data_IF_088366960155
#
_entry.id   IF_088366960155
#
_cell.length_a   1.000
_cell.length_b   1.000
_cell.length_c   1.000
_cell.angle_alpha   90.00
_cell.angle_beta   90.00
_cell.angle_gamma   90.00
#
_symmetry.space_group_name_H-M   'P 1'
#
loop_
_entity.id
_entity.type
_entity.pdbx_description
1 polymer ?
#
# COMPACT_ATOMS: atom_id res chain seq x y z
N UNK A 1 -32.15 -47.49 60.17
CA UNK A 1 -33.51 -46.58 60.93
C UNK A 1 -33.63 -45.73 60.16
N UNK A 2 -34.78 -45.46 60.00
CA UNK A 2 -35.59 -44.06 58.73
C UNK A 2 -34.93 -42.84 58.50
N UNK A 3 -34.98 -41.86 57.53
CA UNK A 3 -34.66 -40.83 57.71
C UNK A 3 -35.20 -40.56 56.16
N UNK A 4 -36.01 -39.92 55.46
CA UNK A 4 -36.74 -39.24 54.46
C UNK A 4 -35.88 -37.62 54.29
N UNK A 5 -36.26 -37.48 52.64
CA UNK A 5 -35.70 -36.29 52.83
C UNK A 5 -35.66 -35.70 51.23
N UNK A 6 -37.11 -34.83 51.07
CA UNK A 6 -37.54 -34.60 49.39
C UNK A 6 -36.66 -33.54 48.69
N UNK A 7 -36.50 -33.70 47.08
CA UNK A 7 -36.43 -32.90 46.32
C UNK A 7 -35.58 -31.95 46.29
N UNK A 8 -34.95 -31.43 45.15
CA UNK A 8 -35.03 -30.58 43.91
C UNK A 8 -34.44 -30.60 42.77
N UNK A 9 -35.04 -30.99 41.89
CA UNK A 9 -34.46 -30.42 40.35
C UNK A 9 -33.84 -29.13 39.80
N UNK A 10 -32.72 -29.07 39.41
CA UNK A 10 -32.39 -27.89 39.40
C UNK A 10 -32.10 -28.55 37.33
N UNK A 11 -32.74 -27.91 36.39
CA UNK A 11 -32.92 -27.90 35.24
C UNK A 11 -31.73 -26.80 34.98
N UNK A 12 -30.60 -26.65 34.75
CA UNK A 12 -29.63 -25.85 34.09
C UNK A 12 -30.23 -26.03 32.73
N UNK A 13 -30.79 -25.05 32.51
CA UNK A 13 -31.11 -24.57 30.90
C UNK A 13 -29.77 -24.07 30.40
N UNK A 14 -28.93 -24.90 29.66
CA UNK A 14 -27.89 -23.90 28.77
C UNK A 14 -28.37 -23.36 27.60
N UNK A 15 -28.75 -22.13 27.93
CA UNK A 15 -29.20 -21.46 26.35
C UNK A 15 -28.23 -20.56 26.11
N UNK A 16 -27.15 -20.75 25.99
CA UNK A 16 -25.82 -19.61 25.24
C UNK A 16 -25.26 -19.91 23.79
N UNK A 17 -26.47 -21.20 22.88
CA UNK A 17 -25.64 -21.47 21.47
C UNK A 17 -26.44 -21.08 20.54
N UNK A 18 -27.18 -19.77 20.40
CA UNK A 18 -28.32 -19.69 19.37
C UNK A 18 -28.16 -17.92 18.62
N UNK A 19 -27.51 -17.47 19.47
CA UNK A 19 -27.37 -15.87 19.32
C UNK A 19 -26.20 -15.40 17.81
N UNK A 20 -24.86 -16.29 17.50
CA UNK A 20 -24.30 -16.06 16.91
C UNK A 20 -24.40 -16.56 15.65
N UNK A 21 -24.57 -17.65 15.44
CA UNK A 21 -25.50 -18.29 14.10
C UNK A 21 -26.60 -17.51 13.15
N UNK A 22 -27.49 -16.55 13.38
CA UNK A 22 -27.92 -16.32 13.23
C UNK A 22 -27.84 -14.53 12.75
N UNK A 23 -27.04 -14.22 13.70
CA UNK A 23 -26.62 -12.64 13.32
C UNK A 23 -25.23 -13.04 11.86
N UNK A 24 -24.75 -14.10 11.67
CA UNK A 24 -23.71 -14.24 10.47
C UNK A 24 -24.80 -14.19 9.18
N UNK A 25 -25.75 -15.37 9.30
CA UNK A 25 -26.92 -15.63 8.29
C UNK A 25 -27.48 -14.49 8.35
N UNK A 26 -27.86 -13.04 8.83
CA UNK A 26 -28.48 -11.69 8.64
C UNK A 26 -27.12 -11.04 7.93
N UNK A 27 -26.32 -11.19 8.32
CA UNK A 27 -25.20 -10.22 7.72
C UNK A 27 -24.69 -10.66 6.26
N UNK A 28 -24.62 -12.04 6.02
CA UNK A 28 -24.34 -12.53 4.85
C UNK A 28 -25.65 -12.62 3.83
N UNK A 29 -26.97 -12.45 4.38
CA UNK A 29 -28.00 -12.07 3.62
C UNK A 29 -28.04 -10.39 3.42
N UNK A 30 -27.81 -9.34 4.12
CA UNK A 30 -27.30 -7.93 3.71
C UNK A 30 -26.44 -8.45 2.87
N UNK A 31 -25.28 -8.76 2.81
CA UNK A 31 -24.39 -8.65 2.22
C UNK A 31 -24.70 -9.07 0.59
N UNK A 32 -25.41 -10.34 0.39
CA UNK A 32 -26.27 -10.96 -0.85
C UNK A 32 -26.64 -9.95 -1.56
N UNK A 33 -28.12 -9.29 -0.91
CA UNK A 33 -28.81 -7.81 -0.88
C UNK A 33 -28.14 -6.89 -2.05
N UNK A 34 -27.06 -6.34 -0.89
CA UNK A 34 -26.10 -5.06 -1.58
C UNK A 34 -25.40 -5.59 -3.11
N UNK A 35 -24.97 -6.89 -2.88
CA UNK A 35 -24.18 -7.32 -4.17
C UNK A 35 -25.19 -7.80 -5.19
N UNK A 36 -26.23 -8.18 -5.26
CA UNK A 36 -27.28 -7.97 -6.37
C UNK A 36 -27.78 -6.39 -6.68
N UNK A 37 -28.01 -5.32 -6.23
CA UNK A 37 -27.91 -4.31 -6.37
C UNK A 37 -26.63 -4.31 -7.49
N UNK A 38 -25.78 -3.87 -7.22
CA UNK A 38 -24.85 -3.67 -7.97
C UNK A 38 -24.12 -4.18 -8.95
N UNK A 39 -24.79 -5.77 -9.13
CA UNK A 39 -24.95 -6.09 -10.20
C UNK A 39 -25.90 -5.99 -11.26
N UNK A 40 -27.05 -5.64 -10.86
CA UNK A 40 -28.33 -5.26 -11.68
C UNK A 40 -27.58 -3.92 -12.61
N UNK A 41 -26.61 -2.96 -11.55
CA UNK A 41 -26.37 -1.88 -12.18
C UNK A 41 -25.25 -2.53 -13.29
N UNK A 42 -24.57 -3.12 -12.92
CA UNK A 42 -23.63 -3.53 -13.85
C UNK A 42 -24.01 -4.08 -15.45
N UNK A 43 -25.06 -4.20 -15.48
CA UNK A 43 -25.43 -5.07 -16.61
C UNK A 43 -26.74 -4.15 -17.64
N UNK A 44 -26.51 -2.98 -16.74
CA UNK A 44 -27.25 -1.58 -18.06
C UNK A 44 -26.02 -1.40 -19.07
N UNK A 45 -27.04 -1.45 -19.89
CA UNK A 45 -26.13 -0.58 -21.24
C UNK A 45 -25.47 0.47 -21.05
N UNK A 46 -26.15 1.81 -20.35
CA UNK A 46 -25.15 2.99 -20.56
C UNK A 46 -25.65 2.82 -18.40
N UNK A 47 -24.06 3.69 -18.25
CA UNK A 47 -23.80 4.50 -17.01
C UNK A 47 -23.92 5.43 -16.71
N UNK A 48 -24.48 5.98 -15.43
CA UNK A 48 -24.68 7.50 -15.35
C UNK A 48 -24.18 7.68 -13.89
N UNK A 49 -23.82 9.45 -13.74
CA UNK A 49 -23.68 9.17 -12.19
C UNK A 49 -24.20 8.98 -10.96
N UNK A 50 -25.08 8.45 -11.34
CA UNK A 50 -26.35 8.53 -10.03
C UNK A 50 -25.84 6.71 -9.50
N UNK A 51 -25.90 5.99 -10.91
CA UNK A 51 -25.55 4.31 -11.37
C UNK A 51 -24.00 3.72 -10.15
N UNK A 52 -22.58 5.15 -10.78
CA UNK A 52 -21.67 4.93 -10.10
C UNK A 52 -21.43 5.27 -8.79
N UNK A 53 -22.40 6.63 -8.23
CA UNK A 53 -22.45 6.49 -6.89
C UNK A 53 -23.33 5.78 -6.07
N UNK A 54 -24.19 5.02 -6.41
CA UNK A 54 -24.94 3.63 -5.85
C UNK A 54 -24.14 2.74 -5.77
N UNK A 55 -23.17 2.15 -6.80
CA UNK A 55 -22.12 1.18 -6.44
C UNK A 55 -21.54 1.36 -5.66
N UNK A 56 -20.50 2.67 -5.44
CA UNK A 56 -19.76 3.13 -4.52
C UNK A 56 -20.32 2.61 -3.45
N UNK A 57 -21.73 3.33 -2.91
CA UNK A 57 -22.19 3.49 -1.38
C UNK A 57 -22.74 1.59 -1.20
N UNK A 58 -23.06 0.94 -2.17
CA UNK A 58 -23.59 -0.48 -1.57
C UNK A 58 -22.14 -1.10 -1.46
N UNK A 59 -20.75 -0.99 -2.42
CA UNK A 59 -19.69 -1.92 -1.87
C UNK A 59 -18.55 -1.05 -0.67
N UNK A 60 -18.93 0.14 -0.56
CA UNK A 60 -18.30 0.59 0.81
C UNK A 60 -19.23 -0.26 1.89
N UNK A 61 -20.63 -0.18 1.92
CA UNK A 61 -21.09 -1.09 2.80
C UNK A 61 -20.93 -2.50 3.16
N UNK A 62 -20.83 -3.33 2.11
CA UNK A 62 -20.28 -4.54 1.76
C UNK A 62 -18.42 -4.89 2.22
N UNK A 63 -17.99 -3.77 1.92
CA UNK A 63 -16.28 -3.34 2.70
C UNK A 63 -16.45 -3.79 3.77
N UNK A 64 -17.37 -2.43 4.21
CA UNK A 64 -17.68 -2.49 5.93
C UNK A 64 -18.35 -4.26 6.31
N UNK A 65 -18.89 -4.85 5.77
CA UNK A 65 -19.05 -5.89 6.55
C UNK A 65 -18.29 -6.67 6.83
N UNK A 66 -17.63 -7.13 5.64
CA UNK A 66 -16.42 -8.04 5.49
C UNK A 66 -15.37 -7.22 6.59
N UNK A 67 -15.01 -5.87 6.43
CA UNK A 67 -13.93 -5.31 8.11
C UNK A 67 -14.72 -5.94 9.55
N UNK A 68 -15.78 -5.44 9.55
CA UNK A 68 -16.37 -5.90 10.94
C UNK A 68 -16.20 -6.88 11.47
N UNK A 69 -16.20 -8.44 10.53
CA UNK A 69 -16.58 -9.57 10.70
C UNK A 69 -15.16 -10.50 11.45
N UNK A 70 -15.52 -11.04 12.59
CA UNK A 70 -14.77 -11.64 13.77
C UNK A 70 -14.01 -12.95 13.20
N UNK A 71 -12.82 -13.64 13.11
CA UNK A 71 -13.02 -15.09 12.56
C UNK A 71 -13.05 -15.79 14.09
N UNK A 72 -14.30 -16.62 13.75
CA UNK A 72 -14.49 -17.67 14.87
C UNK A 72 -13.23 -19.20 14.57
N UNK A 73 -12.61 -19.15 15.58
CA UNK A 73 -12.13 -20.41 15.38
C UNK A 73 -10.82 -20.93 14.35
N UNK A 74 -10.64 -19.35 13.85
CA UNK A 74 -8.96 -19.61 12.73
C UNK A 74 -10.22 -19.70 11.35
N UNK A 75 -11.39 -19.75 11.34
CA UNK A 75 -12.46 -20.13 10.06
C UNK A 75 -12.35 -18.87 9.48
N UNK A 76 -12.34 -18.70 8.40
CA UNK A 76 -12.76 -17.94 7.24
C UNK A 76 -14.42 -17.27 7.44
N UNK A 77 -14.85 -16.43 8.01
CA UNK A 77 -16.49 -16.10 8.13
C UNK A 77 -17.27 -16.13 6.86
N UNK A 78 -18.36 -16.28 6.56
CA UNK A 78 -19.40 -16.24 6.01
C UNK A 78 -19.13 -15.29 4.78
N UNK A 79 -18.83 -13.99 5.16
CA UNK A 79 -18.35 -12.44 4.26
C UNK A 79 -17.67 -12.89 3.85
N UNK A 80 -16.17 -13.21 3.88
CA UNK A 80 -14.85 -13.16 3.39
C UNK A 80 -15.29 -14.49 2.72
N UNK A 81 -15.43 -15.73 3.06
CA UNK A 81 -16.02 -16.89 1.75
C UNK A 81 -16.97 -16.24 0.63
N UNK A 82 -18.18 -15.57 1.20
CA UNK A 82 -18.52 -15.24 -0.56
C UNK A 82 -17.55 -14.06 -1.29
N UNK A 83 -17.54 -13.13 -0.65
CA UNK A 83 -15.76 -12.29 -1.36
C UNK A 83 -15.15 -12.69 -2.21
N UNK A 84 -14.30 -13.82 -1.69
CA UNK A 84 -13.70 -14.94 -2.79
C UNK A 84 -14.39 -15.77 -3.41
N UNK A 85 -15.63 -16.37 -3.38
CA UNK A 85 -16.60 -17.19 -4.08
C UNK A 85 -16.83 -16.89 -5.26
N UNK A 86 -17.64 -15.08 -5.31
CA UNK A 86 -17.87 -14.28 -5.99
C UNK A 86 -16.97 -13.30 -6.90
N UNK A 87 -15.49 -13.56 -6.13
CA UNK A 87 -14.29 -12.64 -6.78
C UNK A 87 -14.94 -11.12 -6.76
N UNK A 88 -15.63 -10.82 -5.53
CA UNK A 88 -16.26 -8.96 -5.83
C UNK A 88 -14.94 -8.46 -6.27
N UNK A 89 -13.90 -8.31 -5.75
CA UNK A 89 -13.62 -6.73 -5.72
C UNK A 89 -12.51 -7.25 -7.20
N UNK A 90 -12.79 -8.16 -7.86
CA UNK A 90 -12.14 -8.71 -9.27
C UNK A 90 -13.12 -7.90 -10.19
N UNK A 91 -14.29 -8.56 -10.02
CA UNK A 91 -15.41 -8.13 -10.86
C UNK A 91 -15.89 -6.36 -11.02
N UNK A 92 -15.53 -5.97 -9.77
CA UNK A 92 -15.76 -4.71 -9.60
C UNK A 92 -14.50 -4.17 -10.27
N UNK A 93 -13.20 -4.04 -9.94
CA UNK A 93 -12.29 -3.48 -11.09
C UNK A 93 -12.43 -4.08 -12.38
N UNK A 94 -13.00 -5.05 -12.62
CA UNK A 94 -13.05 -5.10 -14.53
C UNK A 94 -14.06 -4.68 -14.91
N UNK A 95 -15.09 -3.98 -14.15
CA UNK A 95 -16.30 -3.78 -14.05
C UNK A 95 -16.22 -1.99 -14.52
N UNK A 96 -15.07 -1.20 -13.46
CA UNK A 96 -15.11 0.02 -13.67
C UNK A 96 -14.00 0.20 -14.86
N UNK A 97 -13.06 -0.55 -15.38
CA UNK A 97 -12.54 -0.65 -16.75
C UNK A 97 -13.29 -0.45 -18.02
N UNK A 98 -14.66 -0.75 -18.02
CA UNK A 98 -15.66 -0.73 -18.87
C UNK A 98 -16.36 0.70 -18.42
N UNK A 99 -15.67 1.24 -17.88
CA UNK A 99 -16.62 2.95 -17.71
C UNK A 99 -15.82 4.04 -17.31
N UNK A 100 -15.14 4.36 -18.33
CA UNK A 100 -13.87 5.60 -18.76
C UNK A 100 -13.85 6.64 -18.28
N UNK A 101 -15.46 7.63 -19.10
CA UNK A 101 -16.04 8.27 -18.00
C UNK A 101 -15.72 8.65 -16.54
N UNK A 102 -16.02 7.23 -15.84
CA UNK A 102 -15.83 7.62 -14.18
C UNK A 102 -14.22 7.10 -14.08
N UNK A 103 -13.85 7.25 -14.77
CA UNK A 103 -12.40 5.70 -14.08
C UNK A 103 -11.67 6.61 -12.91
N UNK A 104 -11.12 8.09 -13.02
CA UNK A 104 -10.52 8.57 -11.95
C UNK A 104 -11.81 8.33 -10.50
N UNK A 105 -12.58 8.60 -10.38
CA UNK A 105 -13.44 8.38 -9.70
C UNK A 105 -13.70 6.71 -9.50
N UNK A 106 -13.95 6.29 -9.96
CA UNK A 106 -14.23 4.65 -9.64
C UNK A 106 -12.65 4.20 -9.05
N UNK A 107 -11.30 4.74 -9.95
CA UNK A 107 -10.27 4.27 -9.22
C UNK A 107 -10.00 4.88 -7.86
N UNK A 108 -9.94 5.94 -7.68
CA UNK A 108 -9.64 6.70 -6.18
C UNK A 108 -10.46 5.97 -5.26
N UNK A 109 -12.20 5.66 -5.63
CA UNK A 109 -12.95 4.93 -4.33
C UNK A 109 -12.46 3.63 -4.53
N UNK A 110 -11.82 2.59 -5.38
CA UNK A 110 -11.25 1.23 -4.64
C UNK A 110 -10.32 1.67 -4.26
N UNK A 111 -9.34 2.50 -4.15
CA UNK A 111 -8.29 2.52 -3.54
C UNK A 111 -8.57 3.17 -2.06
N UNK A 112 -9.42 3.92 -2.23
CA UNK A 112 -10.20 4.41 -0.81
C UNK A 112 -10.49 2.81 -0.13
N UNK A 113 -11.00 1.72 -0.78
CA UNK A 113 -11.82 0.44 -0.13
C UNK A 113 -10.74 -0.36 0.97
N UNK A 114 -9.30 -0.19 -0.33
CA UNK A 114 -8.31 -1.46 0.23
C UNK A 114 -7.53 -0.37 1.35
N UNK A 115 -7.23 0.89 1.05
CA UNK A 115 -6.76 2.00 1.78
C UNK A 115 -7.61 1.19 3.39
N UNK A 116 -8.93 1.58 3.70
CA UNK A 116 -9.70 1.30 4.85
C UNK A 116 -9.56 -0.46 5.27
N UNK A 117 -9.92 -1.28 4.18
CA UNK A 117 -9.62 -2.70 4.38
C UNK A 117 -7.77 -3.54 4.63
N UNK A 118 -7.04 -2.26 4.45
CA UNK A 118 -5.57 -2.86 5.43
C UNK A 118 -5.29 -2.26 6.26
N UNK A 119 -6.18 -1.16 6.55
CA UNK A 119 -6.20 -0.48 7.69
C UNK A 119 -6.96 -0.79 9.36
N UNK A 120 -7.67 -2.04 8.79
CA UNK A 120 -8.63 -2.27 9.85
C UNK A 120 -8.40 -4.05 10.19
N UNK A 121 -8.03 -4.56 8.52
CA UNK A 121 -8.45 -5.65 8.46
C UNK A 121 -6.95 -6.13 9.45
N UNK A 122 -7.35 -8.37 9.12
CA UNK A 122 -6.48 -8.60 9.43
C UNK A 122 -5.18 -8.89 8.01
N UNK A 123 -3.88 -8.63 8.22
CA UNK A 123 -3.39 -9.31 7.20
C UNK A 123 -3.31 -10.24 6.65
N UNK A 124 -4.44 -11.12 7.19
CA UNK A 124 -4.64 -13.02 6.63
C UNK A 124 -5.88 -12.89 5.25
N UNK A 125 -6.17 -11.24 4.94
CA UNK A 125 -7.14 -11.30 3.75
C UNK A 125 -6.14 -10.92 2.86
N UNK A 126 -4.89 -10.79 2.30
CA UNK A 126 -4.42 -10.80 1.43
C UNK A 126 -3.61 -12.18 0.95
N UNK A 127 -3.62 -12.71 2.18
CA UNK A 127 -3.36 -14.86 1.48
C UNK A 127 -4.34 -15.23 0.65
N UNK A 128 -5.65 -14.67 0.43
CA UNK A 128 -6.52 -14.90 -0.83
C UNK A 128 -5.98 -14.46 -2.11
N UNK A 129 -5.85 -15.23 -3.13
CA UNK A 129 -5.57 -14.13 -4.25
C UNK A 129 -6.77 -13.57 -5.34
N UNK A 130 -8.20 -14.24 -4.76
CA UNK A 130 -9.06 -12.73 -5.56
C UNK A 130 -9.09 -11.75 -4.54
N UNK A 131 -8.39 -11.24 -3.42
CA UNK A 131 -8.11 -10.31 -3.25
C UNK A 131 -7.38 -9.19 -3.48
N UNK A 132 -5.97 -9.80 -3.13
CA UNK A 132 -4.88 -9.62 -3.77
C UNK A 132 -4.80 -9.55 -5.28
N UNK A 133 -5.09 -10.08 -6.12
CA UNK A 133 -4.74 -9.77 -7.88
C UNK A 133 -5.23 -8.33 -8.18
N UNK A 134 -6.73 -8.43 -7.28
CA UNK A 134 -7.43 -6.98 -7.73
C UNK A 134 -6.79 -6.45 -7.51
N UNK A 135 -6.14 -6.02 -6.29
CA UNK A 135 -5.12 -5.06 -5.60
C UNK A 135 -4.14 -4.44 -6.56
N UNK A 136 -3.06 -5.64 -6.99
CA UNK A 136 -2.51 -5.78 -7.53
C UNK A 136 -2.50 -4.84 -8.86
N UNK A 137 -3.56 -5.58 -9.75
CA UNK A 137 -4.14 -5.06 -10.71
C UNK A 137 -4.28 -3.38 -10.91
N UNK A 138 -5.35 -2.88 -9.57
CA UNK A 138 -5.77 -1.47 -9.47
C UNK A 138 -4.77 -0.94 -9.33
N UNK A 139 -3.36 -1.37 -8.40
CA UNK A 139 -1.96 -0.62 -8.63
C UNK A 139 -1.50 -0.40 -9.83
N UNK A 140 -1.18 -1.56 -10.35
CA UNK A 140 -0.64 -1.31 -11.72
C UNK A 140 -1.64 -0.31 -12.58
N UNK A 141 -3.31 -0.07 -12.63
CA UNK A 141 -3.94 0.81 -13.40
C UNK A 141 -3.37 2.45 -12.99
N UNK A 142 -2.91 2.30 -12.02
CA UNK A 142 -2.16 3.57 -11.62
C UNK A 142 -1.03 4.24 -12.28
N UNK A 143 -0.19 3.40 -13.14
CA UNK A 143 0.87 3.42 -13.75
C UNK A 143 0.84 4.41 -15.07
N UNK A 144 -0.17 4.39 -15.32
CA UNK A 144 -0.34 5.26 -16.73
C UNK A 144 -1.12 6.47 -16.49
N UNK A 145 -0.10 7.09 -16.89
CA UNK A 145 -0.30 8.63 -17.24
C UNK A 145 -1.19 9.74 -16.83
N UNK A 146 -0.99 10.71 -16.19
CA UNK A 146 -1.45 11.71 -15.50
C UNK A 146 -3.12 11.88 -14.50
N UNK A 147 -2.31 10.55 -13.28
CA UNK A 147 -2.93 9.97 -12.40
C UNK A 147 -3.28 11.66 -11.32
N UNK A 148 -4.65 12.26 -11.06
CA UNK A 148 -4.63 13.14 -10.28
C UNK A 148 -3.98 13.46 -9.28
N UNK A 149 -3.33 14.04 -8.50
CA UNK A 149 -2.68 14.04 -7.02
C UNK A 149 -3.47 13.78 -6.31
N UNK A 150 -4.50 13.64 -5.77
CA UNK A 150 -5.85 12.88 -5.25
C UNK A 150 -5.20 10.87 -5.34
N UNK A 151 -5.42 10.42 -6.20
CA UNK A 151 -5.16 9.24 -6.75
C UNK A 151 -3.43 8.93 -6.27
N UNK A 152 -2.97 9.27 -6.59
CA UNK A 152 -1.42 8.99 -6.64
C UNK A 152 -1.38 9.62 -4.87
N UNK A 153 -1.75 10.04 -4.17
CA UNK A 153 -1.28 10.02 -2.63
C UNK A 153 -2.25 9.01 -1.81
N UNK A 154 -3.32 8.53 -2.35
CA UNK A 154 -4.09 6.71 -1.94
C UNK A 154 -3.31 6.04 -2.35
N UNK A 155 -2.97 5.87 -3.70
CA UNK A 155 -2.03 4.64 -3.96
C UNK A 155 -0.74 4.57 -3.10
N UNK A 156 -0.12 5.30 -3.08
CA UNK A 156 1.17 5.80 -2.02
C UNK A 156 0.61 5.01 -0.67
N UNK A 157 -0.22 5.14 0.14
CA UNK A 157 -0.72 5.23 1.35
C UNK A 157 -0.87 3.55 1.02
N UNK A 158 -1.87 2.74 -0.14
CA UNK A 158 -2.06 1.49 0.01
C UNK A 158 -0.21 0.53 -0.49
N UNK A 159 0.57 1.56 -0.93
CA UNK A 159 1.40 0.63 -1.58
C UNK A 159 1.98 0.56 0.05
N UNK A 160 2.19 1.67 0.80
CA UNK A 160 2.59 1.51 2.51
C UNK A 160 2.72 0.54 3.09
N UNK A 161 0.67 0.28 3.04
CA UNK A 161 0.19 -0.94 4.22
C UNK A 161 0.33 -2.07 3.40
N UNK A 162 0.54 -1.85 2.60
CA UNK A 162 0.80 -3.25 1.53
C UNK A 162 2.36 -3.79 1.70
N UNK A 163 3.72 -3.23 1.51
CA UNK A 163 4.92 -3.24 2.21
C UNK A 163 5.03 -3.30 3.94
N UNK A 164 4.18 -2.76 4.66
CA UNK A 164 4.22 -3.21 5.88
C UNK A 164 3.43 -4.64 5.76
N UNK A 165 2.73 -5.10 5.03
CA UNK A 165 1.70 -6.90 5.41
C UNK A 165 3.07 -7.43 4.63
N UNK A 166 3.83 -7.52 4.05
CA UNK A 166 4.79 -8.24 3.47
C UNK A 166 5.96 -8.07 4.30
N UNK A 167 6.06 -6.98 5.20
CA UNK A 167 7.03 -7.47 6.12
C UNK A 167 7.56 -8.01 7.16
N UNK A 168 6.15 -8.20 7.21
CA UNK A 168 5.04 -9.24 8.38
C UNK A 168 4.87 -10.83 8.43
N UNK A 169 5.23 -11.11 6.88
CA UNK A 169 4.52 -12.30 6.49
C UNK A 169 5.69 -12.74 5.31
N UNK A 170 6.18 -13.92 5.43
CA UNK A 170 7.17 -14.41 4.44
C UNK A 170 6.28 -14.91 3.30
N UNK A 171 5.22 -15.80 3.40
CA UNK A 171 3.97 -16.64 2.70
C UNK A 171 3.89 -15.60 1.83
N UNK A 172 3.63 -14.20 2.54
CA UNK A 172 2.76 -13.07 2.07
C UNK A 172 3.34 -12.94 0.36
N UNK A 173 4.74 -12.57 0.79
CA UNK A 173 5.80 -11.42 -0.32
C UNK A 173 5.86 -12.66 -0.73
N UNK A 174 5.95 -14.35 -1.43
CA UNK A 174 6.17 -15.39 -2.33
C UNK A 174 4.82 -15.29 -2.85
N UNK A 175 3.54 -15.51 -2.13
CA UNK A 175 2.29 -14.67 -3.09
C UNK A 175 2.32 -13.52 -4.07
N UNK A 176 3.04 -12.66 -3.08
CA UNK A 176 3.18 -11.19 -4.57
C UNK A 176 3.78 -11.70 -5.49
N UNK A 177 5.03 -12.23 -5.54
CA UNK A 177 6.02 -12.46 -6.60
C UNK A 177 5.56 -13.77 -7.11
N UNK A 178 4.55 -14.38 -7.08
CA UNK A 178 4.54 -15.67 -8.19
C UNK A 178 2.97 -14.74 -8.54
N UNK A 179 1.87 -13.91 -7.83
CA UNK A 179 0.74 -12.89 -8.50
C UNK A 179 1.48 -12.15 -9.74
N UNK A 180 2.94 -11.62 -9.49
CA UNK A 180 3.35 -10.75 -10.22
C UNK A 180 4.27 -11.30 -11.90
N UNK A 181 4.75 -12.89 -11.13
CA UNK A 181 5.44 -13.46 -12.18
C UNK A 181 4.60 -14.02 -13.25
N UNK A 182 2.75 -14.21 -12.98
CA UNK A 182 1.91 -14.30 -13.81
C UNK A 182 1.69 -13.45 -15.07
N UNK A 183 2.08 -12.21 -14.98
CA UNK A 183 2.00 -11.02 -15.70
C UNK A 183 3.52 -10.44 -16.70
N UNK A 184 4.07 -10.86 -16.93
CA UNK A 184 5.37 -10.37 -17.12
C UNK A 184 6.73 -10.36 -16.50
N UNK A 185 7.69 -9.64 -16.92
CA UNK A 185 8.91 -10.05 -16.50
C UNK A 185 8.97 -8.60 -15.14
N UNK A 186 8.17 -8.14 -15.17
CA UNK A 186 8.22 -7.59 -13.44
C UNK A 186 7.71 -7.61 -12.60
N UNK A 187 8.60 -8.51 -12.02
CA UNK A 187 8.76 -9.30 -10.71
C UNK A 187 8.35 -8.16 -9.36
N UNK A 188 8.21 -7.37 -9.52
CA UNK A 188 7.63 -6.64 -8.01
C UNK A 188 6.80 -5.51 -8.26
N UNK A 189 6.11 -5.29 -8.47
CA UNK A 189 5.20 -4.37 -8.99
C UNK A 189 5.59 -3.23 -7.90
N UNK A 190 4.94 -3.76 -6.36
CA UNK A 190 4.79 -2.39 -5.74
C UNK A 190 6.35 -2.00 -5.68
N UNK A 191 7.59 -2.47 -5.51
CA UNK A 191 8.41 -1.47 -6.01
C UNK A 191 8.57 -0.91 -6.60
N UNK A 192 8.29 -1.31 -7.96
CA UNK A 192 8.45 -0.34 -9.27
C UNK A 192 7.97 1.24 -9.16
N UNK A 193 6.06 0.67 -8.70
CA UNK A 193 5.62 1.58 -8.72
C UNK A 193 5.86 3.17 -7.45
N UNK A 194 6.77 2.51 -6.89
CA UNK A 194 7.42 3.50 -5.45
C UNK A 194 8.30 4.05 -5.66
N UNK A 195 9.56 3.88 -7.08
CA UNK A 195 10.37 4.72 -7.25
C UNK A 195 10.15 6.20 -8.18
N UNK A 196 9.40 6.47 -8.55
CA UNK A 196 8.99 7.52 -9.56
C UNK A 196 8.76 8.67 -8.01
N UNK A 197 8.93 8.21 -7.07
CA UNK A 197 7.87 8.94 -5.61
C UNK A 197 9.52 9.37 -5.14
N UNK A 198 10.55 8.35 -5.29
CA UNK A 198 11.72 8.86 -4.28
C UNK A 198 11.95 10.16 -3.94
N UNK A 199 12.06 11.14 -4.50
CA UNK A 199 13.29 12.40 -4.85
C UNK A 199 11.70 13.15 -4.31
N UNK A 200 10.14 12.80 -4.87
CA UNK A 200 9.08 14.15 -4.37
C UNK A 200 9.44 14.33 -3.60
N UNK A 201 8.83 15.60 -3.52
CA UNK A 201 9.03 16.80 -2.02
C UNK A 201 7.43 16.20 -0.90
N UNK A 202 7.37 16.74 0.15
CA UNK A 202 6.26 16.48 1.09
C UNK A 202 6.14 15.10 1.33
N UNK A 203 4.63 15.31 1.48
CA UNK A 203 4.41 13.67 2.40
C UNK A 203 4.38 12.37 1.55
N UNK A 204 3.80 12.45 0.34
CA UNK A 204 4.00 11.65 -1.00
C UNK A 204 5.41 11.10 -0.98
N UNK A 205 6.39 11.90 -0.93
CA UNK A 205 7.49 11.56 -1.12
C UNK A 205 8.21 10.41 0.32
N UNK A 206 7.81 11.30 1.13
CA UNK A 206 7.78 10.59 2.57
C UNK A 206 7.42 9.55 2.55
N UNK A 207 6.33 9.26 2.17
CA UNK A 207 5.56 7.58 2.51
C UNK A 207 6.38 7.01 1.14
N UNK A 208 6.27 7.55 -0.02
CA UNK A 208 7.53 6.40 -0.50
C UNK A 208 8.38 6.07 -0.54
N UNK A 209 9.48 6.47 0.46
CA UNK A 209 10.62 6.60 0.97
C UNK A 209 10.45 5.55 2.17
N UNK A 210 9.60 5.89 2.98
CA UNK A 210 8.97 4.83 4.07
C UNK A 210 8.82 3.48 3.45
N UNK A 211 8.12 3.54 2.87
CA UNK A 211 7.58 2.31 2.01
C UNK A 211 8.98 1.26 1.64
N UNK A 212 9.71 2.37 0.62
CA UNK A 212 10.91 1.88 0.25
C UNK A 212 11.80 1.20 1.68
N UNK A 213 11.74 1.38 2.17
CA UNK A 213 12.50 1.27 3.33
C UNK A 213 12.44 0.07 4.01
N UNK A 214 10.93 -0.79 3.99
CA UNK A 214 10.96 -1.26 4.37
C UNK A 214 10.84 -2.47 3.83
N UNK A 215 10.52 -2.39 2.09
CA UNK A 215 11.39 -2.84 1.12
C UNK A 215 12.85 -3.60 1.32
N UNK A 216 14.21 -2.64 1.67
CA UNK A 216 15.19 -2.87 1.67
C UNK A 216 15.49 -3.56 3.11
N UNK A 217 15.05 -3.06 3.85
CA UNK A 217 15.05 -3.62 5.44
C UNK A 217 14.54 -5.52 4.89
N UNK A 218 13.52 -6.00 4.56
CA UNK A 218 13.53 -7.19 3.50
C UNK A 218 14.82 -7.76 3.06
N UNK A 219 14.89 -7.13 2.11
CA UNK A 219 16.05 -7.37 0.91
C UNK A 219 17.15 -7.93 2.06
N UNK A 220 17.57 -7.70 3.27
CA UNK A 220 18.71 -7.63 4.26
C UNK A 220 18.84 -9.38 4.78
N UNK A 221 16.96 -10.28 4.36
CA UNK A 221 16.77 -11.38 4.52
C UNK A 221 16.66 -12.22 3.55
N UNK A 222 16.37 -11.74 2.43
CA UNK A 222 15.94 -12.14 0.86
C UNK A 222 16.75 -11.99 -0.24
N UNK A 223 17.29 -12.57 -0.35
CA UNK A 223 18.57 -12.48 -1.60
C UNK A 223 17.91 -12.60 -2.55
N UNK A 224 16.59 -12.79 -3.15
CA UNK A 224 16.04 -12.56 -4.08
C UNK A 224 15.70 -11.19 -4.54
N UNK A 225 15.37 -10.44 -3.40
CA UNK A 225 14.83 -9.51 -3.51
C UNK A 225 15.96 -8.91 -3.56
N UNK A 226 17.05 -8.76 -3.18
CA UNK A 226 18.09 -8.25 -2.96
C UNK A 226 18.91 -8.33 -4.66
N UNK A 227 19.13 -9.35 -5.03
CA UNK A 227 19.43 -9.68 -6.43
C UNK A 227 18.29 -8.68 -7.28
N UNK A 228 16.81 -9.17 -7.68
CA UNK A 228 16.05 -8.19 -8.58
C UNK A 228 16.48 -6.79 -8.29
N UNK A 229 16.68 -6.08 -7.08
CA UNK A 229 16.92 -4.71 -7.27
C UNK A 229 17.73 -4.44 -7.94
N UNK A 230 18.94 -5.38 -7.60
CA UNK A 230 20.79 -5.15 -8.03
C UNK A 230 20.44 -5.34 -9.46
N UNK A 231 20.03 -5.91 -10.20
CA UNK A 231 19.91 -6.70 -11.66
C UNK A 231 18.50 -6.58 -12.51
N UNK A 232 17.74 -6.14 -11.66
CA UNK A 232 16.69 -5.62 -12.75
C UNK A 232 15.77 -4.65 -12.46
N UNK A 233 16.26 -3.58 -11.58
CA UNK A 233 15.59 -2.35 -11.89
C UNK A 233 16.89 -1.45 -11.64
N UNK A 234 16.35 -0.05 -11.89
CA UNK A 234 17.15 1.42 -12.42
C UNK A 234 17.38 2.38 -10.33
N UNK A 235 17.13 1.18 -9.76
CA UNK A 235 16.97 2.14 -8.44
C UNK A 235 17.92 3.20 -7.78
N UNK A 236 19.39 2.27 -7.54
CA UNK A 236 19.82 3.06 -7.56
C UNK A 236 20.85 4.08 -8.33
N UNK A 237 20.80 3.83 -10.14
CA UNK A 237 20.91 4.97 -10.70
C UNK A 237 20.23 6.12 -10.34
N UNK A 238 19.10 5.85 -10.21
CA UNK A 238 18.10 6.43 -10.10
C UNK A 238 18.09 7.67 -8.83
N UNK A 239 18.24 7.19 -8.14
CA UNK A 239 18.62 7.75 -6.41
C UNK A 239 20.26 8.44 -6.42
N UNK A 240 21.30 8.04 -6.99
CA UNK A 240 22.15 9.11 -7.31
C UNK A 240 22.16 9.96 -8.26
N UNK A 241 21.42 9.66 -9.85
CA UNK A 241 20.86 11.01 -10.11
C UNK A 241 20.01 11.97 -9.96
N UNK A 242 19.28 11.43 -8.97
CA UNK A 242 18.59 12.39 -8.10
C UNK A 242 18.93 13.55 -7.61
N UNK A 243 20.15 12.84 -6.65
CA UNK A 243 20.67 13.76 -5.40
C UNK A 243 22.16 15.24 -6.62
N UNK A 244 22.05 14.05 -7.50
CA UNK A 244 22.72 15.54 -8.72
C UNK A 244 21.67 16.42 -9.03
N UNK A 245 20.57 15.84 -9.22
CA UNK A 245 19.57 17.08 -9.99
C UNK A 245 19.51 17.72 -8.56
N UNK A 246 19.00 17.30 -7.23
CA UNK A 246 18.51 18.22 -6.13
C UNK A 246 19.31 19.16 -5.87
N UNK A 247 20.29 18.70 -5.92
CA UNK A 247 22.14 19.22 -5.11
C UNK A 247 22.33 20.79 -6.52
N UNK A 248 22.13 20.42 -7.70
CA UNK A 248 22.13 21.81 -8.42
C UNK A 248 20.80 22.32 -8.51
N UNK A 249 19.69 22.29 -7.68
CA UNK A 249 18.66 22.85 -7.16
C UNK A 249 18.69 23.83 -6.24
N UNK A 250 19.71 23.72 -5.68
CA UNK A 250 19.87 24.47 -4.78
C UNK A 250 20.06 25.76 -4.78
N UNK A 251 19.54 26.65 -3.61
CA UNK A 251 19.55 28.15 -3.55
C UNK A 251 20.87 28.37 -3.94
N UNK A 252 21.83 28.93 -4.89
CA UNK A 252 22.94 30.03 -4.84
C UNK A 252 23.26 30.67 -3.83
N UNK A 253 22.11 31.18 -3.14
CA UNK A 253 22.21 32.40 -2.17
C UNK A 253 21.40 32.11 -1.13
N UNK A 254 21.74 31.81 0.79
CA UNK A 254 20.76 31.44 1.26
C UNK A 254 20.24 33.03 1.95
N UNK A 255 19.27 32.88 2.15
CA UNK A 255 17.82 34.16 2.39
C UNK A 255 18.75 34.78 3.90
N UNK A 256 19.30 34.34 4.90
CA UNK A 256 19.53 34.10 5.79
C UNK A 256 21.07 35.11 6.04
N UNK A 257 21.32 36.31 5.59
CA UNK A 257 22.34 36.83 5.22
C UNK A 257 22.29 38.02 6.74
N UNK A 258 23.25 37.97 7.58
CA UNK A 258 23.04 39.17 8.62
C UNK A 258 24.94 38.86 8.79
N UNK A 259 25.16 40.38 9.48
CA UNK A 259 26.32 39.88 9.88
C UNK A 259 27.36 38.98 10.90
N UNK A 260 26.13 38.44 11.37
CA UNK A 260 26.84 37.23 12.81
C UNK A 260 26.25 36.02 12.06
N UNK A 261 25.90 35.61 10.88
CA UNK A 261 25.75 34.48 10.39
C UNK A 261 26.90 33.58 9.96
N UNK A 262 27.32 32.77 10.99
CA UNK A 262 28.48 31.59 10.51
C UNK A 262 28.04 30.55 10.43
N UNK A 263 26.38 29.90 10.91
CA UNK A 263 26.28 28.35 10.76
C UNK A 263 24.96 27.96 10.15
N UNK A 264 24.13 27.41 9.36
CA UNK A 264 23.15 27.34 9.10
C UNK A 264 22.07 26.37 10.25
N UNK A 265 21.15 27.01 10.82
CA UNK A 265 20.21 26.55 12.39
C UNK A 265 19.19 25.13 11.82
N UNK A 266 18.78 24.63 11.98
CA UNK A 266 17.80 23.51 11.55
C UNK A 266 16.27 24.72 11.40
N UNK A 267 16.46 25.26 11.97
CA UNK A 267 15.14 26.05 11.59
C UNK A 267 15.15 26.67 10.30
N UNK A 268 16.45 27.51 10.14
CA UNK A 268 16.43 27.87 8.59
C UNK A 268 16.61 26.98 7.53
N UNK A 269 16.93 25.84 7.73
CA UNK A 269 17.48 24.67 6.88
C UNK A 269 15.56 24.35 6.79
N UNK A 270 15.08 24.11 7.75
CA UNK A 270 13.45 23.12 7.36
C UNK A 270 12.65 24.75 6.70
N UNK A 271 13.10 25.88 6.55
CA UNK A 271 12.31 26.56 6.20
C UNK A 271 13.02 26.75 4.30
N UNK A 272 13.54 26.02 3.93
CA UNK A 272 14.46 26.21 2.59
C UNK A 272 14.04 25.02 1.78
N UNK A 273 12.65 25.19 1.18
CA UNK A 273 12.33 23.78 0.70
C UNK A 273 13.18 23.05 0.08
N UNK A 274 13.83 23.44 -0.98
CA UNK A 274 15.14 22.50 -1.62
C UNK A 274 15.81 22.02 -0.89
N UNK A 275 16.40 22.44 0.04
CA UNK A 275 17.29 21.97 0.82
C UNK A 275 16.70 20.72 1.36
N UNK A 276 15.64 21.09 2.25
CA UNK A 276 14.75 19.70 3.03
C UNK A 276 14.93 18.69 1.70
N UNK A 277 14.32 19.23 0.85
CA UNK A 277 14.06 18.10 -0.56
C UNK A 277 15.46 17.08 -0.75
N UNK A 278 16.92 17.77 -0.39
CA UNK A 278 17.79 17.52 -0.96
C UNK A 278 18.27 16.67 -0.07
N UNK A 279 18.00 17.12 1.24
CA UNK A 279 18.85 16.36 2.32
C UNK A 279 18.14 15.02 2.80
N UNK A 280 16.12 15.27 2.31
CA UNK A 280 15.58 13.43 2.59
C UNK A 280 15.86 12.86 1.86
N UNK A 281 16.25 13.15 0.42
CA UNK A 281 17.03 12.21 -0.45
C UNK A 281 18.44 11.68 -0.23
N UNK A 282 19.40 12.62 0.69
CA UNK A 282 20.52 11.88 0.98
C UNK A 282 20.55 11.64 1.67
N UNK A 283 19.87 11.57 3.04
CA UNK A 283 19.43 10.80 4.12
C UNK A 283 18.88 9.40 3.46
N UNK A 284 17.80 9.70 2.91
CA UNK A 284 17.47 8.27 2.44
C UNK A 284 18.42 7.29 1.56
N UNK A 285 19.34 7.85 1.00
CA UNK A 285 20.18 7.05 0.36
C UNK A 285 21.24 6.44 1.58
N UNK A 286 22.10 6.91 3.01
CA UNK A 286 22.59 6.57 3.78
C UNK A 286 21.72 5.59 4.33
N UNK A 287 20.54 5.77 4.75
CA UNK A 287 19.39 4.80 5.09
C UNK A 287 19.40 3.70 4.85
N UNK A 288 18.99 3.62 2.84
CA UNK A 288 19.31 2.38 2.20
C UNK A 288 20.47 1.73 2.61
N UNK A 289 21.57 2.21 2.21
CA UNK A 289 22.95 1.95 2.39
C UNK A 289 23.13 1.01 4.09
N UNK A 290 22.55 1.52 4.74
CA UNK A 290 22.83 0.91 6.00
C UNK A 290 21.77 -0.35 6.63
N UNK A 291 20.44 -0.17 5.70
CA UNK A 291 19.72 -1.24 6.25
C UNK A 291 19.19 -2.23 5.23
N UNK A 292 19.80 -2.26 3.99
CA UNK A 292 19.56 -3.02 2.92
C UNK A 292 20.36 -4.38 2.57
N UNK A 293 20.24 -4.97 2.06
CA UNK A 293 21.09 -6.35 1.68
C UNK A 293 22.87 -5.54 1.29
N UNK A 294 23.98 -6.34 1.69
CA UNK A 294 25.21 -5.72 1.11
C UNK A 294 25.39 -5.49 -0.14
N UNK A 295 25.02 -6.03 -1.06
CA UNK A 295 25.07 -5.54 -2.67
C UNK A 295 24.13 -4.52 -3.06
N UNK A 296 23.12 -4.26 -2.83
CA UNK A 296 22.46 -3.16 -3.26
C UNK A 296 22.87 -1.40 -1.98
N UNK A 297 23.76 -1.80 -1.47
CA UNK A 297 24.40 -1.02 -0.37
C UNK A 297 25.78 -0.38 -1.29
N UNK A 298 26.26 -1.67 -1.74
CA UNK A 298 27.71 -1.71 -2.04
C UNK A 298 27.43 -0.80 -3.69
N UNK A 299 26.04 -1.23 -4.06
CA UNK A 299 25.74 -0.72 -5.62
C UNK A 299 25.60 0.59 -5.76
N UNK A 300 25.07 1.12 -4.86
CA UNK A 300 24.07 2.72 -4.53
C UNK A 300 25.50 3.95 -3.94
N UNK A 301 26.52 2.91 -3.36
CA UNK A 301 27.70 3.52 -3.20
C UNK A 301 28.70 4.07 -4.03
N UNK A 302 28.43 2.59 -4.95
CA UNK A 302 29.40 3.01 -6.65
C UNK A 302 28.87 4.18 -7.28
N UNK A 303 27.38 4.13 -7.23
CA UNK A 303 26.28 5.08 -7.91
C UNK A 303 26.46 6.73 -7.44
N UNK A 304 26.35 6.82 -6.32
CA UNK A 304 26.53 7.64 -5.18
C UNK A 304 28.02 8.68 -6.02
N UNK A 305 29.06 7.93 -5.75
CA UNK A 305 30.52 8.38 -5.81
C UNK A 305 30.34 8.67 -7.00
N UNK A 306 30.69 7.79 -8.10
CA UNK A 306 30.71 8.00 -9.67
C UNK A 306 29.97 9.22 -10.40
N UNK A 307 28.46 9.42 -9.88
CA UNK A 307 27.46 9.79 -10.39
C UNK A 307 27.31 11.29 -9.36
N UNK A 308 27.66 11.20 -8.02
CA UNK A 308 27.27 12.36 -7.28
C UNK A 308 28.52 13.10 -6.74
N UNK A 309 29.25 12.45 -5.43
CA UNK A 309 30.20 12.42 -5.16
C UNK A 309 31.77 13.25 -5.71
N UNK A 310 32.16 12.83 -6.93
CA UNK A 310 33.39 13.05 -7.82
C UNK A 310 33.02 14.00 -8.82
N UNK A 311 31.73 13.75 -9.72
CA UNK A 311 31.50 15.07 -10.66
C UNK A 311 31.19 16.05 -10.12
N UNK A 312 29.86 16.38 -9.18
CA UNK A 312 29.22 17.42 -8.54
C UNK A 312 29.93 17.88 -7.42
N UNK A 313 29.90 17.16 -6.12
CA UNK A 313 30.16 17.82 -5.04
C UNK A 313 31.76 18.06 -5.04
N UNK A 314 32.37 17.12 -5.10
CA UNK A 314 33.90 17.34 -5.44
C UNK A 314 34.33 19.01 -6.27
N UNK A 315 34.03 18.93 -7.39
CA UNK A 315 34.17 20.64 -8.06
C UNK A 315 33.78 21.42 -6.94
N UNK A 316 32.33 21.89 -6.28
CA UNK A 316 31.94 22.66 -5.55
C UNK A 316 32.45 23.05 -4.75
N UNK A 317 33.06 21.71 -3.96
CA UNK A 317 34.24 22.40 -2.48
C UNK A 317 34.94 22.65 -2.89
N UNK A 318 35.85 22.83 -4.56
CA UNK A 318 36.87 23.32 -4.54
C UNK A 318 37.12 25.29 -5.35
N UNK A 319 36.05 25.26 -5.37
CA UNK A 319 35.58 26.77 -5.81
C UNK A 319 35.64 27.51 -4.62
#
# INVERSE_FOLDING_TARGET
>A
CLGTGMSYHWKRHHSSESFEDDSDDVQLTVLRQHWKQILQIFNKSLIDQDDTTCVINHFQYMVQLLTDEVSVQEQSGPVLIYFISESIFDTFFIWSLSCPEYAHELKYHQLRFFEYLLSRSRHELLFHKQIFKPLLNLLRSCESSSCIDLIEKHMIVVLNQVCVSITKSTPLLELCFDISAEQGPARFIIFSLLIPFVHRAELTGQQARDALLLIMQLSSRNEHIAKYIVENTNFCPILATGLSALYSDLPHRLPFYNDDWYHLTKKEWSETASLVQFMNSLQFCNDVIQIAHPSIGHHLIQYVYHGFLVPVLGPAIHQ
#
